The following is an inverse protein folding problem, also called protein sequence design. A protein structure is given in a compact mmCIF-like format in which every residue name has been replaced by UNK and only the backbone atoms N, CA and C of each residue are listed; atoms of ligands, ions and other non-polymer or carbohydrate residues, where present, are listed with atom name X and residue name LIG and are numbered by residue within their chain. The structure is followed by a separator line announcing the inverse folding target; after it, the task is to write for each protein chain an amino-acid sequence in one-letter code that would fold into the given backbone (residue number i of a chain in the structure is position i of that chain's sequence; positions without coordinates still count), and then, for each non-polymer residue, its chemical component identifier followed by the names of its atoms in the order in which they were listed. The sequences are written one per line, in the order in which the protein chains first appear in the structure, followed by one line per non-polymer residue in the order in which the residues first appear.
data_IF_293499661248
#
_entry.id   IF_293499661248
#
_cell.length_a   1.000
_cell.length_b   1.000
_cell.length_c   1.000
_cell.angle_alpha   90.00
_cell.angle_beta   90.00
_cell.angle_gamma   90.00
#
_symmetry.space_group_name_H-M   'P 1'
#
loop_
_entity.id
_entity.type
_entity.pdbx_description
1 polymer ?
#
# COMPACT_ATOMS: atom_id res chain seq x y z
N UNK A 1 1.48 -11.08 -10.60
CA UNK A 1 0.28 -10.43 -9.69
C UNK A 1 0.51 -8.77 -10.21
N UNK A 2 -1.10 -8.12 -10.19
CA UNK A 2 -1.08 -6.58 -10.36
C UNK A 2 -0.66 -5.59 -9.74
N UNK A 3 0.40 -4.69 -10.04
CA UNK A 3 0.39 -3.64 -9.20
C UNK A 3 0.76 -2.46 -9.61
N UNK A 4 0.35 -1.18 -9.14
CA UNK A 4 0.50 0.46 -8.97
C UNK A 4 2.18 0.65 -9.06
N UNK A 5 2.27 0.54 -10.02
CA UNK A 5 4.12 1.15 -10.57
C UNK A 5 4.48 2.51 -10.53
N UNK A 6 5.07 3.14 -9.58
CA UNK A 6 6.03 4.58 -10.01
C UNK A 6 7.09 5.00 -10.81
N UNK A 7 6.03 4.77 -11.89
CA UNK A 7 7.32 4.94 -13.08
C UNK A 7 8.39 6.15 -13.28
N UNK A 8 8.19 7.31 -12.22
CA UNK A 8 8.70 8.80 -12.77
C UNK A 8 8.04 9.21 -11.67
N UNK A 9 9.21 10.34 -11.11
CA UNK A 9 8.33 11.53 -10.02
C UNK A 9 7.76 12.67 -10.93
N UNK A 10 6.23 13.07 -10.82
CA UNK A 10 5.31 14.15 -10.95
C UNK A 10 4.15 13.84 -10.51
N UNK A 11 3.18 13.98 -11.49
CA UNK A 11 1.65 13.95 -11.38
C UNK A 11 0.91 12.66 -11.08
N UNK A 12 -0.41 12.24 -10.93
CA UNK A 12 -0.78 10.95 -10.63
C UNK A 12 -0.68 10.01 -12.02
N UNK A 13 -0.35 10.79 -12.73
CA UNK A 13 -0.15 9.72 -14.45
C UNK A 13 0.95 9.20 -14.06
N UNK A 14 1.83 9.03 -13.42
CA UNK A 14 3.22 8.22 -13.35
C UNK A 14 2.92 6.88 -12.85
N UNK A 15 1.79 6.79 -12.08
CA UNK A 15 1.11 5.51 -11.74
C UNK A 15 0.83 4.85 -12.58
N UNK A 16 1.52 3.96 -13.09
CA UNK A 16 1.03 2.66 -14.06
C UNK A 16 0.41 1.64 -13.50
N UNK A 17 -0.15 0.71 -13.87
CA UNK A 17 -0.79 -0.46 -13.85
C UNK A 17 0.30 -1.45 -14.25
N UNK A 18 0.70 -2.23 -13.80
CA UNK A 18 1.67 -3.31 -14.53
C UNK A 18 2.12 -4.59 -13.93
N UNK A 19 1.82 -5.66 -14.74
CA UNK A 19 1.97 -6.73 -13.69
C UNK A 19 3.31 -7.29 -13.57
N UNK A 20 3.60 -7.62 -12.32
CA UNK A 20 5.09 -7.80 -11.51
C UNK A 20 5.14 -9.44 -10.80
N UNK A 21 6.16 -9.91 -10.61
CA UNK A 21 6.39 -11.11 -9.82
C UNK A 21 5.65 -10.74 -8.68
N UNK A 22 4.93 -12.15 -8.31
CA UNK A 22 4.52 -12.46 -7.06
C UNK A 22 5.66 -12.82 -6.19
N UNK A 23 5.71 -12.05 -4.96
CA UNK A 23 7.26 -12.54 -4.16
C UNK A 23 6.24 -13.46 -3.54
N UNK A 24 7.49 -14.38 -3.13
CA UNK A 24 7.19 -15.30 -2.15
C UNK A 24 7.55 -15.25 -0.70
N UNK A 25 7.10 -15.73 0.13
CA UNK A 25 7.19 -15.19 2.06
C UNK A 25 8.60 -15.91 2.17
N UNK A 26 9.54 -15.51 2.48
CA UNK A 26 10.74 -16.05 3.16
C UNK A 26 10.42 -16.41 5.05
N UNK A 27 11.49 -17.16 5.64
CA UNK A 27 10.88 -17.69 7.28
C UNK A 27 10.36 -17.61 7.81
N UNK A 28 10.15 -15.81 8.09
CA UNK A 28 9.92 -15.42 8.74
C UNK A 28 8.83 -14.02 8.51
N UNK A 29 7.85 -14.09 7.28
CA UNK A 29 7.22 -13.59 6.37
C UNK A 29 6.22 -14.22 6.03
N UNK A 30 4.69 -13.36 6.58
CA UNK A 30 3.36 -13.80 5.91
C UNK A 30 3.50 -13.03 4.92
N UNK A 31 2.82 -13.83 3.74
CA UNK A 31 2.16 -13.42 2.53
C UNK A 31 0.74 -13.11 2.91
N UNK A 32 0.59 -11.37 2.34
CA UNK A 32 -0.80 -11.04 2.52
C UNK A 32 -1.46 -10.77 0.91
N UNK A 33 -2.83 -11.12 0.53
CA UNK A 33 -3.50 -11.05 -0.19
C UNK A 33 -4.10 -9.96 0.40
N UNK A 34 -3.86 -8.38 -0.62
CA UNK A 34 -4.40 -7.14 -0.38
C UNK A 34 -5.44 -6.95 -1.14
N UNK A 35 -6.82 -6.83 0.33
CA UNK A 35 -7.95 -5.83 -0.31
C UNK A 35 -8.48 -4.91 -0.46
N UNK A 36 -7.65 -4.02 0.58
CA UNK A 36 -7.55 -2.63 0.97
C UNK A 36 -6.50 -2.06 1.17
N UNK A 37 -6.09 -0.77 0.56
CA UNK A 37 -4.96 0.11 1.13
C UNK A 37 -5.29 1.57 1.25
N UNK A 38 -4.35 2.34 1.69
CA UNK A 38 -5.26 3.32 1.74
C UNK A 38 -3.80 4.32 0.61
N UNK A 39 -4.68 5.37 0.44
CA UNK A 39 -3.51 6.53 -0.51
C UNK A 39 -3.41 7.73 0.73
N UNK A 40 -1.96 7.52 1.20
CA UNK A 40 -1.42 9.07 2.58
C UNK A 40 -0.95 10.17 1.88
N UNK A 41 -1.21 11.33 2.28
CA UNK A 41 0.05 12.67 2.08
C UNK A 41 1.07 12.08 2.06
N UNK A 42 1.60 11.06 2.51
CA UNK A 42 3.52 10.67 2.06
C UNK A 42 3.66 10.18 0.88
N UNK A 43 2.18 9.55 0.59
CA UNK A 43 2.72 8.78 -1.06
C UNK A 43 2.32 10.10 -1.74
N UNK A 44 1.90 10.55 -1.43
CA UNK A 44 1.68 11.83 -2.61
C UNK A 44 2.85 12.81 -2.68
N UNK A 45 3.30 13.29 -1.52
CA UNK A 45 5.17 13.75 -1.48
C UNK A 45 5.67 12.56 -2.20
N UNK A 46 5.91 11.85 -1.72
CA UNK A 46 7.18 10.76 -2.51
C UNK A 46 6.93 10.53 -3.54
N UNK A 47 5.59 10.83 -4.45
CA UNK A 47 5.06 10.64 -5.81
C UNK A 47 5.77 11.53 -6.81
N UNK A 48 5.20 13.07 -6.07
CA UNK A 48 5.58 14.52 -6.72
C UNK A 48 7.02 14.49 -6.24
N UNK A 49 7.71 14.27 -4.96
CA UNK A 49 8.94 14.35 -4.84
C UNK A 49 8.93 16.06 -4.01
N UNK A 50 7.88 16.45 -3.75
CA UNK A 50 7.45 18.13 -3.04
C UNK A 50 7.41 17.72 -1.83
N UNK A 51 8.93 17.41 -1.01
CA UNK A 51 9.22 17.47 0.02
C UNK A 51 10.51 18.51 0.50
N UNK A 52 10.34 19.16 2.07
CA UNK A 52 11.29 19.97 2.77
C UNK A 52 13.08 19.72 2.41
N UNK A 53 13.70 20.72 1.90
CA UNK A 53 15.12 20.63 0.73
C UNK A 53 15.83 20.25 1.80
N UNK A 54 15.80 19.90 2.90
CA UNK A 54 16.89 19.36 3.81
C UNK A 54 16.72 17.85 3.92
N UNK A 55 15.37 17.25 3.61
CA UNK A 55 15.07 15.98 3.64
C UNK A 55 14.80 15.28 2.06
N UNK A 56 14.74 16.08 1.01
CA UNK A 56 14.69 16.35 -0.20
C UNK A 56 16.00 15.15 -0.65
N UNK A 57 16.95 15.55 -0.16
CA UNK A 57 18.88 15.03 -1.37
C UNK A 57 18.43 13.03 -0.57
N UNK A 58 18.75 13.12 1.36
CA UNK A 58 18.84 11.98 1.56
C UNK A 58 17.53 10.92 0.61
N UNK A 59 16.26 11.40 0.71
CA UNK A 59 15.12 11.03 0.11
C UNK A 59 15.83 10.75 -1.11
N UNK A 60 16.17 11.45 -2.09
CA UNK A 60 16.54 11.33 -3.43
C UNK A 60 17.99 9.97 -3.52
N UNK A 61 18.48 10.10 -2.39
CA UNK A 61 19.46 9.17 -2.74
C UNK A 61 19.14 7.98 -2.44
N UNK A 62 18.12 7.59 -1.62
CA UNK A 62 17.31 6.61 -1.08
C UNK A 62 16.36 5.89 -2.43
N UNK A 63 15.26 6.59 -2.72
CA UNK A 63 14.38 6.05 -3.64
C UNK A 63 14.97 6.53 -5.51
N UNK A 64 16.15 7.04 -5.27
CA UNK A 64 16.92 7.54 -6.74
C UNK A 64 16.86 8.77 -6.85
N UNK A 65 17.48 9.22 -7.89
CA UNK A 65 17.94 11.05 -8.11
C UNK A 65 16.97 11.14 -9.23
N UNK A 66 16.90 10.72 -10.46
CA UNK A 66 16.30 11.12 -11.53
C UNK A 66 14.91 10.29 -11.69
N UNK A 67 14.95 8.50 -11.69
CA UNK A 67 14.09 8.17 -11.89
C UNK A 67 14.32 7.18 -10.48
N UNK A 68 12.47 6.36 -9.78
CA UNK A 68 12.92 5.36 -9.03
C UNK A 68 13.55 3.69 -9.05
N UNK A 69 14.43 3.79 -8.24
CA UNK A 69 15.55 2.53 -8.84
C UNK A 69 14.40 1.64 -8.30
N UNK A 70 14.55 0.59 -9.24
CA UNK A 70 13.77 -0.73 -9.72
C UNK A 70 12.49 -0.63 -9.80
N UNK A 71 11.83 -1.52 -8.93
CA UNK A 71 10.26 -1.44 -9.53
C UNK A 71 9.82 -1.19 -8.08
N UNK A 72 9.32 0.59 -8.18
CA UNK A 72 8.56 1.18 -7.01
C UNK A 72 7.26 0.62 -6.80
N UNK A 73 6.32 0.00 -5.61
CA UNK A 73 5.13 -0.07 -5.61
C UNK A 73 5.20 0.85 -4.10
N UNK A 74 4.37 2.08 -4.20
CA UNK A 74 3.95 2.83 -3.09
C UNK A 74 2.77 2.35 -2.32
N UNK A 75 2.34 2.95 -1.12
CA UNK A 75 1.49 2.14 -0.09
C UNK A 75 2.15 1.63 0.89
N UNK A 76 1.38 2.02 2.04
CA UNK A 76 2.41 2.40 3.67
C UNK A 76 1.45 1.04 4.04
N UNK A 77 0.10 1.26 4.35
CA UNK A 77 -1.10 0.52 4.96
C UNK A 77 -1.55 -0.20 4.02
N UNK A 78 -2.00 -1.69 4.72
CA UNK A 78 -2.42 -3.17 4.03
C UNK A 78 -3.84 -3.72 4.86
N UNK A 79 -4.63 -4.13 4.42
CA UNK A 79 -5.61 -4.47 5.10
C UNK A 79 -5.81 -5.72 3.85
N UNK A 80 -5.83 -7.11 4.69
CA UNK A 80 -6.20 -8.39 3.51
C UNK A 80 -6.03 -9.79 4.56
N UNK A 81 -6.13 -10.76 3.49
CA UNK A 81 -6.12 -12.10 4.05
C UNK A 81 -4.79 -12.79 3.95
N UNK A 82 -4.21 -13.35 5.55
CA UNK A 82 -2.79 -13.74 5.01
C UNK A 82 -3.22 -15.24 4.19
N UNK A 83 -2.21 -15.31 2.32
CA UNK A 83 -2.65 -16.45 1.81
C UNK A 83 -1.21 -17.73 2.10
N UNK A 84 -0.07 -17.30 2.74
CA UNK A 84 0.32 -18.51 3.29
C UNK A 84 1.69 -17.42 4.22
N UNK A 85 2.54 -18.80 4.63
CA UNK A 85 3.53 -17.87 5.75
C UNK A 85 4.51 -18.64 5.37
N UNK A 86 5.64 -18.42 6.03
CA UNK A 86 7.03 -19.01 6.50
C UNK A 86 6.76 -19.86 7.00
N UNK A 87 7.96 -20.60 7.57
CA UNK A 87 8.14 -22.21 7.77
C UNK A 87 8.44 -21.56 9.94
N UNK A 88 8.86 -20.46 9.43
CA UNK A 88 9.17 -19.82 11.42
C UNK A 88 8.20 -19.16 12.01
N UNK A 89 6.96 -18.57 10.97
CA UNK A 89 6.14 -18.17 11.82
C UNK A 89 4.93 -18.46 12.47
N UNK A 90 5.00 -18.32 13.51
CA UNK A 90 4.14 -18.72 14.72
C UNK A 90 2.53 -17.46 14.99
N UNK A 91 2.96 -16.54 14.73
CA UNK A 91 1.80 -15.59 15.07
C UNK A 91 0.81 -15.56 14.39
N UNK A 92 0.79 -15.93 13.07
CA UNK A 92 0.00 -16.22 12.08
C UNK A 92 -0.22 -17.15 11.22
N UNK A 93 -1.39 -17.45 10.62
CA UNK A 93 -1.93 -18.23 9.76
C UNK A 93 -2.73 -17.98 8.27
N UNK A 94 -2.59 -19.17 7.61
CA UNK A 94 -3.62 -19.29 6.46
C UNK A 94 -4.97 -18.22 6.59
N UNK A 95 -5.52 -17.70 6.43
CA UNK A 95 -6.68 -17.29 6.29
C UNK A 95 -6.99 -16.33 7.52
N UNK A 96 -5.63 -16.21 8.11
CA UNK A 96 -6.19 -14.87 8.91
C UNK A 96 -6.43 -13.23 8.31
N UNK A 97 -7.27 -12.67 8.82
CA UNK A 97 -7.60 -11.42 8.22
C UNK A 97 -6.69 -10.19 8.91
N UNK A 98 -6.12 -9.55 8.25
CA UNK A 98 -5.28 -8.57 9.10
C UNK A 98 -4.98 -7.44 8.36
N UNK A 99 -4.23 -6.75 9.12
CA UNK A 99 -4.15 -5.04 8.57
C UNK A 99 -2.90 -4.57 9.25
N UNK A 100 -1.72 -3.93 8.56
CA UNK A 100 -0.83 -2.97 8.86
C UNK A 100 -0.30 -2.81 8.58
N UNK A 101 1.21 -2.23 8.79
CA UNK A 101 1.99 -0.87 7.74
C UNK A 101 3.10 -1.62 7.45
N UNK A 102 3.45 -1.12 6.31
CA UNK A 102 3.99 -1.53 5.25
C UNK A 102 5.94 -1.34 5.67
N UNK A 103 5.75 -0.44 6.69
CA UNK A 103 6.63 0.53 7.35
C UNK A 103 7.62 1.12 6.11
N UNK A 104 8.82 1.33 5.89
CA UNK A 104 9.77 1.64 4.99
C UNK A 104 10.26 0.90 3.49
N UNK A 105 9.19 -0.37 4.18
CA UNK A 105 9.47 -1.43 2.30
C UNK A 105 8.27 -0.64 1.61
N UNK A 106 7.68 0.16 1.53
CA UNK A 106 6.13 0.53 0.99
C UNK A 106 5.84 -1.19 -0.14
N UNK A 107 4.68 -0.47 -0.75
CA UNK A 107 4.26 -2.12 -1.56
C UNK A 107 3.04 -2.18 -1.32
N UNK A 108 2.31 -1.51 -0.50
CA UNK A 108 0.98 -2.19 -0.14
C UNK A 108 0.15 -1.71 -1.58
N UNK A 109 0.22 -1.31 -2.72
CA UNK A 109 -0.41 -0.63 -3.67
C UNK A 109 0.09 -2.24 -4.70
N UNK A 110 -0.39 -3.18 -4.47
CA UNK A 110 -0.25 -4.47 -5.06
C UNK A 110 -1.20 -5.80 -4.33
N UNK A 111 -1.55 -6.45 -5.51
CA UNK A 111 -2.83 -7.77 -5.26
C UNK A 111 -1.68 -8.25 -3.91
N UNK A 112 -0.52 -8.69 -3.86
CA UNK A 112 0.08 -9.39 -3.15
C UNK A 112 1.50 -8.77 -1.97
N UNK A 113 1.52 -8.40 -0.98
CA UNK A 113 2.39 -8.09 0.29
C UNK A 113 3.35 -8.94 0.95
N UNK A 114 4.65 -9.16 0.85
CA UNK A 114 5.28 -9.99 2.29
C UNK A 114 5.28 -8.71 2.99
N UNK A 115 4.91 -9.35 4.60
CA UNK A 115 5.74 -8.60 5.63
C UNK A 115 6.18 -9.71 6.98
N UNK A 116 7.36 -9.28 7.69
CA UNK A 116 8.04 -10.15 8.28
C UNK A 116 6.73 -9.95 9.66
N UNK A 117 6.22 -11.29 10.36
CA UNK A 117 5.24 -11.77 11.77
C UNK A 117 5.70 -10.14 12.38
N UNK A 118 6.74 -9.87 12.53
CA UNK A 118 6.94 -8.87 13.73
C UNK A 118 7.18 -7.27 13.70
N UNK A 119 6.32 -7.38 12.12
CA UNK A 119 6.20 -5.68 11.96
C UNK A 119 4.69 -5.32 12.63
N UNK A 120 4.80 -4.25 12.32
CA UNK A 120 3.02 -3.91 12.84
C UNK A 120 1.95 -4.20 11.50
N UNK A 121 1.58 -5.40 12.20
CA UNK A 121 0.66 -5.70 11.70
C UNK A 121 -0.21 -6.78 12.66
N UNK A 122 -1.17 -6.58 12.50
CA UNK A 122 -2.49 -7.39 13.98
C UNK A 122 -3.47 -8.02 12.87
N UNK A 123 -4.59 -9.06 13.50
CA UNK A 123 -5.55 -9.02 13.46
C UNK A 123 -6.66 -8.25 13.16
N UNK A 124 -7.43 -8.66 12.37
CA UNK A 124 -8.58 -7.05 11.83
C UNK A 124 -9.69 -8.04 12.50
N UNK A 125 -10.02 -7.10 13.56
CA UNK A 125 -11.56 -6.68 14.34
C UNK A 125 -12.04 -7.40 13.21
N UNK A 126 -13.40 -8.31 13.89
CA UNK A 126 -14.00 -8.79 13.14
C UNK A 126 -15.37 -8.11 12.80
N UNK A 127 -15.79 -6.88 13.19
CA UNK A 127 -17.01 -6.03 12.99
C UNK A 127 -16.37 -4.60 12.11
N UNK A 128 -15.36 -4.85 11.19
CA UNK A 128 -14.81 -3.89 10.93
C UNK A 128 -14.91 -4.67 9.20
N UNK A 129 -14.69 -3.75 8.25
CA UNK A 129 -14.28 -4.38 6.78
C UNK A 129 -13.00 -3.65 6.87
N UNK A 130 -12.32 -4.32 5.66
CA UNK A 130 -11.02 -4.35 5.23
C UNK A 130 -10.26 -2.81 4.68
N UNK A 131 -11.64 -1.72 4.25
CA UNK A 131 -11.48 -0.66 4.26
C UNK A 131 -11.42 -0.27 5.33
N UNK A 132 -11.91 -0.23 6.27
CA UNK A 132 -12.05 0.64 7.45
C UNK A 132 -10.81 0.42 8.39
N UNK A 133 -10.58 -0.70 8.22
CA UNK A 133 -9.16 -1.60 9.19
C UNK A 133 -7.62 -0.53 8.27
N UNK A 134 -8.10 -0.71 7.14
CA UNK A 134 -6.38 -0.24 6.27
C UNK A 134 -5.90 0.99 7.20
N UNK A 135 -7.42 2.50 6.80
CA UNK A 135 -6.59 3.30 7.55
C UNK A 135 -6.20 3.76 9.05
N UNK A 136 -6.62 2.62 10.04
CA UNK A 136 -6.58 2.52 11.42
C UNK A 136 -5.34 3.14 12.33
N UNK A 137 -4.11 2.15 11.68
CA UNK A 137 -2.68 2.95 12.00
C UNK A 137 -2.66 4.07 12.28
N UNK A 138 -2.44 4.80 10.89
CA UNK A 138 -1.89 5.92 10.55
C UNK A 138 -2.89 7.07 10.74
N UNK A 139 -4.14 6.87 11.35
CA UNK A 139 -5.14 8.18 12.15
C UNK A 139 -5.36 8.71 11.57
N UNK A 140 -4.88 8.93 9.95
CA UNK A 140 -4.89 10.14 9.27
C UNK A 140 -6.48 9.70 8.53
N UNK A 141 -6.70 11.20 7.84
CA UNK A 141 -8.53 10.45 7.24
C UNK A 141 -8.20 10.13 5.87
N UNK A 142 -8.70 8.88 5.70
CA UNK A 142 -8.03 7.51 4.77
C UNK A 142 -8.99 8.23 3.31
N UNK A 143 -8.61 7.67 2.52
CA UNK A 143 -8.86 7.70 0.99
C UNK A 143 -8.61 6.34 0.34
N UNK A 144 -9.39 5.44 1.04
CA UNK A 144 -9.24 4.12 0.50
C UNK A 144 -9.38 3.26 -0.88
N UNK A 145 -8.71 2.98 -0.83
CA UNK A 145 -8.18 2.08 -2.23
C UNK A 145 -8.62 1.21 -2.18
N UNK A 146 -9.70 0.34 -2.91
CA UNK A 146 -10.33 -0.95 -2.80
C UNK A 146 -10.09 -1.50 -4.34
N UNK A 147 -9.07 -2.67 -4.31
CA UNK A 147 -8.65 -3.31 -5.13
C UNK A 147 -9.71 -4.41 -5.46
N UNK A 148 -11.19 -3.94 -6.24
CA UNK A 148 -12.29 -4.72 -6.42
C UNK A 148 -11.78 -6.20 -6.87
N UNK A 149 -13.08 -7.25 -6.80
CA UNK A 149 -12.54 -8.31 -7.20
C UNK A 149 -13.24 -8.58 -8.41
N UNK A 150 -13.75 -7.52 -9.43
CA UNK A 150 -14.17 -7.55 -10.18
C UNK A 150 -13.86 -6.90 -11.87
N UNK A 151 -13.40 -7.73 -12.68
CA UNK A 151 -13.62 -6.69 -14.12
C UNK A 151 -12.22 -6.54 -14.83
N UNK A 152 -12.08 -6.44 -15.73
CA UNK A 152 -11.07 -6.55 -16.91
C UNK A 152 -10.25 -5.12 -16.83
N UNK A 153 -10.53 -4.13 -16.17
CA UNK A 153 -10.28 -2.69 -15.79
C UNK A 153 -10.11 -2.26 -14.09
N UNK A 154 -8.75 -1.96 -13.80
CA UNK A 154 -8.40 -2.18 -12.18
C UNK A 154 -9.10 -0.37 -11.91
N UNK A 155 -10.54 -0.63 -11.83
CA UNK A 155 -10.85 0.19 -11.07
C UNK A 155 -10.54 1.22 -10.06
N UNK A 156 -9.98 2.05 -9.70
CA UNK A 156 -9.49 2.46 -8.11
C UNK A 156 -10.51 3.41 -7.87
N UNK A 157 -11.38 2.79 -6.75
CA UNK A 157 -12.51 3.02 -6.36
C UNK A 157 -11.94 4.38 -4.86
N UNK A 158 -12.29 5.06 -4.83
CA UNK A 158 -11.56 6.17 -4.07
C UNK A 158 -12.98 6.26 -3.29
N UNK A 159 -13.04 5.59 -2.07
CA UNK A 159 -14.13 5.47 -1.01
C UNK A 159 -13.56 6.47 0.37
N UNK A 160 -14.62 8.12 -0.30
CA UNK A 160 -14.08 8.75 1.07
C UNK A 160 -15.12 8.23 2.34
N UNK A 161 -14.86 7.84 3.46
CA UNK A 161 -15.78 7.64 4.60
C UNK A 161 -16.20 8.84 4.53
N UNK A 162 -17.66 9.58 4.37
CA UNK A 162 -17.58 11.02 4.86
C UNK A 162 -17.94 12.61 4.49
N UNK A 163 -17.48 12.53 3.31
CA UNK A 163 -17.26 13.66 2.19
C UNK A 163 -18.29 13.18 0.98
N UNK A 164 -18.66 14.47 0.15
CA UNK A 164 -19.09 14.09 -0.98
C UNK A 164 -17.87 14.10 -2.09
N UNK A 165 -17.76 13.21 -2.78
CA UNK A 165 -17.05 12.87 -4.17
C UNK A 165 -15.90 13.63 -4.70
N UNK A 166 -17.08 15.17 -4.67
CA UNK A 166 -16.12 16.01 -5.40
C UNK A 166 -15.18 16.81 -4.65
N UNK A 167 -14.98 16.83 -3.16
CA UNK A 167 -13.64 17.31 -2.59
C UNK A 167 -12.42 16.57 -3.11
N UNK A 168 -12.44 15.20 -3.13
CA UNK A 168 -11.55 14.01 -3.56
C UNK A 168 -10.73 14.79 -4.46
N UNK A 169 -11.13 15.51 -5.82
CA UNK A 169 -9.91 15.83 -7.03
C UNK A 169 -8.83 16.87 -6.29
N UNK A 170 -9.53 17.60 -5.37
CA UNK A 170 -8.32 18.89 -5.34
C UNK A 170 -7.48 19.36 -4.83
N UNK A 171 -6.87 17.72 -3.89
CA UNK A 171 -5.95 17.85 -2.93
C UNK A 171 -4.67 16.84 -3.48
N UNK A 172 -4.61 16.21 -4.69
CA UNK A 172 -3.39 15.99 -5.18
C UNK A 172 -2.98 16.26 -6.74
N UNK A 173 -3.42 17.38 -6.75
CA UNK A 173 -3.08 18.09 -8.09
C UNK A 173 -1.55 19.09 -7.49
#
# INVERSE_FOLDING_TARGET
MKAIVLTEYGTPDVLQLKEVEKPTPKDNEILIKVHATTATTADCELRSFKTKLWLWLPLRIFMGISKPRGTKILGQEVAGEVESVGKNVRSFKKGDQVFGLTGMGFGAYAEYKCLHEKSTVTTKPANATYAEAAPFLLGEVPRCISLGRETSKAEITFSSTGLPAASARSQCR
#
